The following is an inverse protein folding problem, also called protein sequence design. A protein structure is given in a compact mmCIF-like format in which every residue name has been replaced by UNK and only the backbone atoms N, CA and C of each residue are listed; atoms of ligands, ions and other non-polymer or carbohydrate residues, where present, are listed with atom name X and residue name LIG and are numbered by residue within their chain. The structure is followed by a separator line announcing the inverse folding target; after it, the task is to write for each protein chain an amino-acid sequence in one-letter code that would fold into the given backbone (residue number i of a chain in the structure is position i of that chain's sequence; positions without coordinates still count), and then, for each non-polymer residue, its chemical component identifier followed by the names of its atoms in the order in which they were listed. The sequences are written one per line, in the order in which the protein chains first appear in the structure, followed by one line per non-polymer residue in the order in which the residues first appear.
data_IF_124470482413
#
_entry.id   IF_124470482413
#
_cell.length_a   1.000
_cell.length_b   1.000
_cell.length_c   1.000
_cell.angle_alpha   90.00
_cell.angle_beta   90.00
_cell.angle_gamma   90.00
#
_symmetry.space_group_name_H-M   'P 1'
#
loop_
_entity.id
_entity.type
_entity.pdbx_description
1 polymer ?
#
# COMPACT_ATOMS: atom_id res chain seq x y z
N UNK A 1 -16.12 18.30 -3.60
CA UNK A 1 -15.78 17.23 -2.76
C UNK A 1 -14.55 16.86 -3.48
N UNK A 2 -13.22 16.97 -2.94
CA UNK A 2 -11.85 16.75 -3.29
C UNK A 2 -11.89 14.83 -3.26
N UNK A 3 -11.36 14.93 -4.60
CA UNK A 3 -10.99 13.51 -4.23
C UNK A 3 -9.79 13.38 -3.69
N UNK A 4 -9.66 11.93 -2.76
CA UNK A 4 -8.35 11.78 -2.01
C UNK A 4 -7.03 11.23 -2.66
N UNK A 5 -6.07 11.62 -2.75
CA UNK A 5 -5.15 11.19 -3.84
C UNK A 5 -3.89 10.21 -2.69
N UNK A 6 -3.58 9.15 -3.37
CA UNK A 6 -2.06 8.81 -2.67
C UNK A 6 -1.07 9.85 -2.93
N UNK A 7 -0.19 10.05 -2.21
CA UNK A 7 0.67 10.92 -2.18
C UNK A 7 1.71 10.96 -2.58
N UNK A 8 1.59 9.28 -3.00
CA UNK A 8 3.06 8.57 -3.73
C UNK A 8 2.80 8.18 -4.90
N UNK A 9 1.55 8.24 -5.39
CA UNK A 9 1.02 7.81 -7.08
C UNK A 9 0.22 8.71 -7.77
N UNK A 10 0.32 9.84 -7.21
CA UNK A 10 -1.74 10.46 -7.16
C UNK A 10 -2.40 9.88 -7.85
N UNK A 11 -3.18 8.23 -7.49
CA UNK A 11 -3.79 7.81 -7.85
C UNK A 11 -4.90 8.09 -7.11
N UNK A 12 -6.40 8.01 -7.58
CA UNK A 12 -7.84 8.25 -6.53
C UNK A 12 -7.55 7.00 -5.63
N UNK A 13 -8.02 7.18 -4.18
CA UNK A 13 -8.22 6.21 -3.09
C UNK A 13 -9.34 6.02 -3.32
N UNK A 14 -9.53 4.69 -3.38
CA UNK A 14 -10.38 3.58 -3.39
C UNK A 14 -10.97 3.07 -1.97
N UNK A 15 -12.06 3.65 -1.96
CA UNK A 15 -13.41 2.98 -0.78
C UNK A 15 -12.71 1.42 -0.37
N UNK A 16 -12.73 0.81 0.91
CA UNK A 16 -12.60 -0.21 1.53
C UNK A 16 -13.08 -0.56 2.46
N UNK A 17 -13.55 -1.77 2.56
CA UNK A 17 -14.55 -2.05 3.82
C UNK A 17 -13.93 -3.24 4.40
N UNK A 18 -13.36 -2.44 5.49
CA UNK A 18 -12.57 -4.02 6.58
C UNK A 18 -13.09 -4.68 6.87
N UNK A 19 -13.09 -5.99 7.38
CA UNK A 19 -14.22 -7.21 7.88
C UNK A 19 -14.71 -6.41 9.22
N UNK A 20 -15.89 -6.97 9.29
CA UNK A 20 -16.77 -6.69 10.09
C UNK A 20 -16.61 -7.04 11.46
N UNK A 21 -15.53 -8.10 12.32
CA UNK A 21 -14.84 -8.08 13.26
C UNK A 21 -13.40 -7.35 13.17
N UNK A 22 -12.55 -6.58 12.41
CA UNK A 22 -11.78 -5.88 12.63
C UNK A 22 -12.58 -4.49 13.81
N UNK A 23 -13.50 -3.95 13.23
CA UNK A 23 -14.18 -2.79 13.50
C UNK A 23 -13.17 -1.62 12.77
N UNK A 24 -12.95 -1.80 11.64
CA UNK A 24 -12.34 -0.84 10.68
C UNK A 24 -13.10 -0.07 9.94
N UNK A 25 -14.35 -0.58 9.76
CA UNK A 25 -15.29 0.41 9.08
C UNK A 25 -14.84 0.25 7.59
N UNK A 26 -14.92 2.01 7.09
CA UNK A 26 -14.47 2.02 5.69
C UNK A 26 -13.09 3.00 5.50
N UNK A 27 -12.39 2.51 4.69
CA UNK A 27 -11.30 3.19 4.92
C UNK A 27 -10.62 3.36 3.44
N UNK A 28 -9.87 4.40 3.01
CA UNK A 28 -9.39 4.97 1.65
C UNK A 28 -8.33 4.49 1.31
N UNK A 29 -8.29 3.57 0.45
CA UNK A 29 -6.83 2.64 0.26
C UNK A 29 -6.30 3.02 -1.20
N UNK A 30 -4.84 2.83 -1.33
CA UNK A 30 -4.06 2.91 -2.90
C UNK A 30 -4.12 1.81 -3.46
N UNK A 31 -5.04 1.46 -4.17
CA UNK A 31 -4.94 0.21 -5.15
C UNK A 31 -4.32 0.19 -6.54
N UNK A 32 -3.72 0.75 -6.54
CA UNK A 32 -2.90 1.31 -7.75
C UNK A 32 -1.41 -0.13 -7.90
N UNK A 33 -1.10 -0.93 -8.33
CA UNK A 33 -0.35 -1.74 -8.20
C UNK A 33 0.93 -1.59 -8.62
N UNK A 34 1.18 -0.22 -9.47
CA UNK A 34 1.98 0.75 -10.00
C UNK A 34 2.53 1.67 -9.03
N UNK A 35 1.77 1.66 -7.80
CA UNK A 35 2.61 2.58 -7.06
C UNK A 35 3.83 2.32 -6.62
N UNK A 36 4.96 3.32 -6.38
CA UNK A 36 6.40 3.65 -6.05
C UNK A 36 6.45 2.36 -4.44
N UNK A 37 5.54 3.38 -3.84
CA UNK A 37 5.33 3.18 -2.05
C UNK A 37 5.27 1.71 -2.06
N UNK A 38 4.29 0.78 -2.66
CA UNK A 38 3.75 -0.41 -2.72
C UNK A 38 5.05 -1.13 -2.74
N UNK A 39 5.15 -0.78 -3.91
CA UNK A 39 6.32 -2.08 -4.64
C UNK A 39 7.66 -2.20 -3.93
N UNK A 40 8.20 -0.72 -3.30
CA UNK A 40 9.21 -0.69 -2.62
C UNK A 40 8.92 -1.16 -0.75
N UNK A 41 7.86 -1.56 -0.25
CA UNK A 41 7.23 -1.65 0.66
C UNK A 41 7.93 -3.40 1.11
N UNK A 42 7.26 -4.51 0.01
CA UNK A 42 7.55 -5.37 0.20
C UNK A 42 8.83 -5.90 0.22
N UNK A 43 10.37 -5.41 -0.73
CA UNK A 43 11.79 -5.40 0.16
C UNK A 43 11.86 -5.01 1.38
N UNK A 44 11.10 -3.91 1.82
CA UNK A 44 11.43 -3.35 3.21
C UNK A 44 10.53 -4.25 4.56
N UNK A 45 9.44 -4.89 4.20
CA UNK A 45 8.82 -5.69 4.77
C UNK A 45 9.64 -6.95 4.73
N UNK A 46 10.62 -7.71 3.99
CA UNK A 46 11.39 -9.38 3.89
C UNK A 46 12.79 -8.73 4.65
N UNK A 47 13.27 -7.56 4.44
CA UNK A 47 14.58 -7.25 5.07
C UNK A 47 14.43 -7.32 7.00
N UNK A 48 13.23 -7.32 7.00
CA UNK A 48 12.88 -7.58 8.57
C UNK A 48 12.33 -8.59 8.88
N UNK A 49 12.14 -9.61 8.02
CA UNK A 49 11.86 -11.16 8.02
C UNK A 49 10.20 -11.16 8.02
N UNK A 50 9.79 -10.23 7.40
CA UNK A 50 8.11 -10.48 6.78
C UNK A 50 8.20 -11.27 5.81
N UNK A 51 6.87 -12.02 5.28
CA UNK A 51 6.78 -12.80 3.99
C UNK A 51 6.80 -11.96 2.81
N UNK A 52 7.51 -12.51 2.07
CA UNK A 52 7.74 -12.36 0.82
C UNK A 52 6.20 -11.78 -0.34
N UNK A 53 5.01 -12.27 0.16
CA UNK A 53 4.02 -12.30 -0.54
C UNK A 53 3.21 -11.30 0.12
N UNK A 54 3.53 -10.58 0.97
CA UNK A 54 3.06 -9.19 1.84
C UNK A 54 3.97 -7.87 1.33
N UNK A 55 2.28 -7.04 1.90
CA UNK A 55 3.31 -5.53 1.29
C UNK A 55 2.23 -4.13 1.38
N UNK A 56 2.95 -2.87 1.76
CA UNK A 56 1.71 -2.14 2.70
C UNK A 56 1.85 -1.46 1.23
N UNK A 57 0.25 -1.06 1.52
CA UNK A 57 -0.51 -0.27 0.76
C UNK A 57 -0.80 0.99 1.49
N UNK A 58 -0.66 2.30 0.92
CA UNK A 58 -0.81 3.78 1.45
C UNK A 58 -2.51 3.64 1.57
N UNK A 59 -3.07 3.83 2.98
CA UNK A 59 -4.57 4.25 3.45
C UNK A 59 -4.57 5.18 4.80
N UNK A 60 -5.88 5.92 4.22
CA UNK A 60 -6.17 7.21 5.35
C UNK A 60 -7.63 5.79 5.86
N UNK A 61 -7.81 6.15 6.97
CA UNK A 61 -9.17 6.75 8.20
C UNK A 61 -9.71 7.18 7.91
N UNK A 62 -10.82 7.52 7.47
CA UNK A 62 -11.59 8.82 8.28
C UNK A 62 -12.54 8.91 9.26
N UNK A 63 -11.98 7.84 10.20
CA UNK A 63 -12.77 7.56 11.85
C UNK A 63 -11.67 8.45 12.82
N UNK A 64 -10.34 8.17 11.95
CA UNK A 64 -9.37 8.88 12.64
C UNK A 64 -8.65 10.15 12.20
N UNK A 65 -9.68 11.42 12.05
CA UNK A 65 -8.90 11.90 11.15
C UNK A 65 -8.50 11.94 9.78
N UNK A 66 -8.93 11.14 9.07
CA UNK A 66 -7.80 10.79 8.15
C UNK A 66 -6.51 10.35 8.19
N UNK A 67 -6.38 10.26 9.43
CA UNK A 67 -5.01 9.22 9.63
C UNK A 67 -4.25 8.45 8.35
N UNK A 68 -3.23 8.68 8.22
CA UNK A 68 -2.56 7.73 7.10
C UNK A 68 -2.01 6.66 7.90
N UNK A 69 -1.92 4.88 7.39
CA UNK A 69 -1.47 3.93 7.70
C UNK A 69 -0.83 3.15 6.92
N UNK A 70 -0.01 2.15 7.08
CA UNK A 70 0.71 1.29 6.53
C UNK A 70 -0.48 0.10 6.61
N UNK A 71 -1.51 -0.07 5.36
CA UNK A 71 -2.00 -1.28 5.42
C UNK A 71 -1.60 -2.69 4.71
N UNK A 72 -1.43 -3.20 5.42
CA UNK A 72 -0.63 -4.97 5.48
C UNK A 72 -1.53 -5.50 4.06
N UNK A 73 -1.25 -5.87 2.94
CA UNK A 73 -1.71 -6.89 1.81
C UNK A 73 -1.33 -7.16 1.04
N UNK A 74 -1.97 -8.39 0.42
CA UNK A 74 -1.44 -9.41 -0.80
C UNK A 74 -0.50 -8.73 -1.24
N UNK A 75 0.82 -9.71 -1.91
CA UNK A 75 1.66 -8.53 -2.86
C UNK A 75 1.83 -9.94 -3.73
N UNK A 76 1.40 -9.96 -4.82
CA UNK A 76 1.42 -11.13 -6.16
C UNK A 76 2.77 -11.37 -6.12
N UNK A 77 2.95 -12.46 -6.85
CA UNK A 77 4.29 -12.52 -7.03
C UNK A 77 4.66 -12.17 -8.77
N UNK A 78 3.37 -11.57 -9.26
CA UNK A 78 3.87 -10.77 -10.97
C UNK A 78 4.30 -9.63 -10.54
N UNK A 79 4.46 -9.12 -9.26
CA UNK A 79 5.00 -7.78 -9.04
C UNK A 79 6.28 -7.92 -8.23
N UNK A 80 7.03 -8.72 -7.91
CA UNK A 80 8.27 -9.41 -7.82
C UNK A 80 9.23 -8.51 -8.77
N UNK A 81 9.29 -8.81 -10.16
CA UNK A 81 10.22 -8.31 -10.92
C UNK A 81 10.07 -6.95 -11.17
N UNK A 82 8.93 -6.47 -11.06
CA UNK A 82 8.77 -4.65 -11.42
C UNK A 82 9.56 -4.11 -9.74
N UNK A 83 9.00 -5.17 -8.84
CA UNK A 83 9.99 -4.28 -7.50
C UNK A 83 11.35 -4.35 -7.23
N UNK A 84 11.76 -5.42 -7.75
CA UNK A 84 13.27 -5.60 -8.20
C UNK A 84 13.87 -4.58 -8.96
N UNK A 85 13.46 -4.13 -9.93
CA UNK A 85 13.34 -3.44 -10.97
C UNK A 85 14.23 -1.94 -10.65
N UNK A 86 12.82 -1.32 -9.77
CA UNK A 86 12.96 0.02 -8.78
C UNK A 86 13.86 -0.07 -7.38
N UNK A 87 13.99 -1.52 -6.83
CA UNK A 87 15.40 -1.29 -6.40
C UNK A 87 16.24 -1.46 -6.47
N UNK A 88 16.85 -1.56 -8.07
CA UNK A 88 18.24 -1.64 -8.56
C UNK A 88 18.26 -0.24 -9.18
N UNK A 89 17.02 0.78 -9.48
CA UNK A 89 17.12 1.92 -10.15
C UNK A 89 17.82 2.84 -9.14
N UNK A 90 17.62 2.69 -7.61
CA UNK A 90 17.80 3.67 -6.57
C UNK A 90 19.16 4.03 -5.96
N UNK A 91 19.83 2.33 -7.04
CA UNK A 91 21.29 2.29 -6.11
C UNK A 91 22.24 2.42 -6.87
N UNK A 92 22.33 3.35 -8.25
CA UNK A 92 22.72 3.60 -9.44
C UNK A 92 23.24 5.16 -10.23
#
# INVERSE_FOLDING_TARGET
MDQRTCPHCHSVLESWIGPPETGWGELFVCNNNDCHYYLTSNTCLVEQGGKECLGFRYAEDPMNNFSSFNLLSWFPASLKEKAQALANASNG
#
